data_IF_774866755136
#
_entry.id   IF_774866755136
#
_cell.length_a   1.000
_cell.length_b   1.000
_cell.length_c   1.000
_cell.angle_alpha   90.00
_cell.angle_beta   90.00
_cell.angle_gamma   90.00
#
_symmetry.space_group_name_H-M   'P 1'
#
loop_
_entity.id
_entity.type
_entity.pdbx_description
1 polymer ?
#
# COMPACT_ATOMS: atom_id res chain seq x y z
N UNK A 1 -29.49 -15.42 2.21
CA UNK A 1 -28.20 -15.38 2.92
C UNK A 1 -27.79 -13.52 2.79
N UNK A 2 -26.99 -13.38 4.09
CA UNK A 2 -26.76 -12.13 3.42
C UNK A 2 -25.37 -11.94 2.62
N UNK A 3 -25.13 -10.62 1.96
CA UNK A 3 -23.95 -10.84 1.00
C UNK A 3 -22.56 -9.49 1.80
N UNK A 4 -22.31 -9.61 1.82
CA UNK A 4 -20.90 -8.62 1.93
C UNK A 4 -20.11 -7.84 0.67
N UNK A 5 -20.06 -7.20 0.68
CA UNK A 5 -19.08 -6.52 -0.29
C UNK A 5 -17.34 -7.12 0.07
N UNK A 6 -16.68 -6.75 -0.98
CA UNK A 6 -15.20 -7.56 -0.78
C UNK A 6 -14.52 -6.23 0.79
N UNK A 7 -14.84 -5.24 0.76
CA UNK A 7 -13.97 -4.30 1.52
C UNK A 7 -14.42 -4.59 2.89
N UNK A 8 -16.02 -4.91 3.02
CA UNK A 8 -16.72 -5.01 4.23
C UNK A 8 -15.89 -6.46 4.96
N UNK A 9 -15.91 -7.63 3.90
CA UNK A 9 -15.64 -8.72 4.60
C UNK A 9 -14.22 -9.21 5.09
N UNK A 10 -13.22 -7.66 4.27
CA UNK A 10 -11.81 -7.71 4.34
C UNK A 10 -11.65 -6.75 5.76
N UNK A 11 -13.08 -5.93 6.04
CA UNK A 11 -12.95 -5.26 7.59
C UNK A 11 -12.84 -5.86 8.42
N UNK A 12 -14.28 -6.63 8.36
CA UNK A 12 -14.92 -7.63 9.70
C UNK A 12 -14.37 -8.57 10.19
N UNK A 13 -13.30 -8.99 8.91
CA UNK A 13 -12.44 -10.03 9.36
C UNK A 13 -11.47 -9.56 10.53
N UNK A 14 -10.69 -9.24 10.52
CA UNK A 14 -10.21 -7.87 11.39
C UNK A 14 -10.62 -8.22 13.06
N UNK A 15 -11.63 -8.24 12.99
CA UNK A 15 -12.74 -8.65 14.18
C UNK A 15 -12.78 -9.58 15.17
N UNK A 16 -12.81 -9.82 16.15
CA UNK A 16 -12.84 -11.43 17.12
C UNK A 16 -13.05 -11.25 18.26
N UNK A 17 -14.08 -12.29 18.82
CA UNK A 17 -14.68 -12.31 19.84
C UNK A 17 -15.04 -13.69 20.30
N UNK A 18 -14.17 -13.97 21.74
CA UNK A 18 -14.68 -15.23 22.46
C UNK A 18 -14.09 -16.47 20.96
N UNK A 19 -12.54 -16.05 20.12
CA UNK A 19 -12.36 -16.69 19.32
C UNK A 19 -12.76 -16.99 18.27
N UNK A 20 -14.03 -16.54 18.23
CA UNK A 20 -14.53 -16.22 16.94
C UNK A 20 -14.42 -15.11 16.04
N UNK A 21 -14.83 -15.26 14.70
CA UNK A 21 -14.69 -13.96 13.30
C UNK A 21 -15.66 -13.24 14.03
N UNK A 22 -16.08 -12.19 14.32
CA UNK A 22 -17.86 -11.22 14.16
C UNK A 22 -18.81 -11.61 12.82
N UNK A 23 -17.76 -11.68 11.53
CA UNK A 23 -18.51 -11.54 10.11
C UNK A 23 -19.49 -12.94 10.29
N UNK A 24 -18.63 -14.12 11.49
CA UNK A 24 -19.25 -15.37 11.05
C UNK A 24 -20.64 -15.41 11.97
N UNK A 25 -20.37 -14.46 13.23
CA UNK A 25 -21.65 -14.41 14.21
C UNK A 25 -23.23 -14.11 13.61
N UNK A 26 -23.70 -15.07 14.45
CA UNK A 26 -25.60 -14.92 14.09
C UNK A 26 -26.07 -13.60 14.58
N UNK A 27 -26.84 -12.66 14.40
CA UNK A 27 -27.33 -11.46 14.79
C UNK A 27 -27.31 -11.59 16.74
N UNK A 28 -28.03 -12.50 16.79
CA UNK A 28 -28.30 -13.31 18.19
C UNK A 28 -26.89 -13.32 19.42
N UNK A 29 -25.88 -13.79 18.51
CA UNK A 29 -24.83 -13.71 19.06
C UNK A 29 -24.40 -12.28 19.30
N UNK A 30 -24.73 -11.33 18.19
CA UNK A 30 -23.72 -10.13 17.72
C UNK A 30 -24.14 -9.08 19.21
N UNK A 31 -26.08 -9.28 19.15
CA UNK A 31 -26.38 -8.66 20.04
C UNK A 31 -26.44 -8.93 21.46
N UNK A 32 -25.89 -10.03 21.90
CA UNK A 32 -25.39 -10.53 22.74
C UNK A 32 -23.98 -10.22 23.35
N UNK A 33 -23.16 -9.99 22.61
CA UNK A 33 -21.87 -9.05 22.80
C UNK A 33 -21.94 -8.20 22.78
N UNK A 34 -22.60 -7.26 21.82
CA UNK A 34 -23.22 -5.65 22.08
C UNK A 34 -23.52 -5.17 23.62
N UNK A 35 -24.74 -6.42 24.06
CA UNK A 35 -25.62 -5.97 25.44
C UNK A 35 -24.55 -6.31 26.68
N UNK A 36 -23.31 -6.95 26.54
CA UNK A 36 -22.11 -7.53 27.58
C UNK A 36 -21.36 -6.13 27.82
N UNK A 37 -21.67 -4.59 26.48
CA UNK A 37 -20.57 -3.87 26.55
C UNK A 37 -21.38 -2.54 26.55
N UNK A 38 -22.57 -2.73 26.44
CA UNK A 38 -23.98 -1.63 26.51
C UNK A 38 -24.62 -2.52 26.76
N UNK A 39 -25.14 -1.93 27.87
CA UNK A 39 -26.59 -2.79 28.58
C UNK A 39 -27.53 -1.65 27.66
N UNK A 40 -27.49 -0.87 27.53
CA UNK A 40 -28.36 0.08 27.38
C UNK A 40 -29.36 -0.24 25.58
N UNK A 41 -28.39 -0.91 25.38
CA UNK A 41 -28.74 -1.06 23.95
C UNK A 41 -29.64 -1.59 23.34
N UNK A 42 -30.75 -0.90 22.98
CA UNK A 42 -32.02 -1.46 22.59
C UNK A 42 -32.34 -1.72 21.34
N UNK A 43 -30.94 -1.63 20.31
CA UNK A 43 -31.28 -2.01 18.47
C UNK A 43 -32.12 -3.40 17.94
N UNK A 44 -32.33 -4.01 18.52
CA UNK A 44 -32.52 -5.43 18.60
C UNK A 44 -33.35 -5.76 16.92
N UNK A 45 -33.59 -4.82 16.27
CA UNK A 45 -34.33 -4.69 15.17
C UNK A 45 -33.34 -4.59 14.30
N UNK A 46 -32.11 -4.28 14.49
CA UNK A 46 -31.05 -3.81 13.10
C UNK A 46 -30.73 -4.62 12.61
N UNK A 47 -30.11 -4.36 10.79
CA UNK A 47 -29.55 -5.63 10.26
C UNK A 47 -28.31 -6.06 10.75
N UNK A 48 -27.46 -6.81 9.90
CA UNK A 48 -26.56 -7.20 10.26
C UNK A 48 -25.18 -6.30 10.25
N UNK A 49 -25.30 -5.36 8.91
CA UNK A 49 -24.19 -4.45 9.14
C UNK A 49 -24.05 -3.47 10.46
N UNK A 50 -24.98 -2.54 10.57
CA UNK A 50 -25.01 -1.50 11.48
C UNK A 50 -25.11 -2.31 12.55
N UNK A 51 -25.55 -3.98 13.07
CA UNK A 51 -24.97 -4.95 14.27
C UNK A 51 -23.70 -4.96 13.89
N UNK A 52 -22.42 -5.61 13.44
CA UNK A 52 -21.39 -5.49 13.09
C UNK A 52 -20.83 -4.08 13.31
N UNK A 53 -20.85 -2.88 12.89
CA UNK A 53 -20.46 -1.66 13.07
C UNK A 53 -20.60 -0.92 14.57
N UNK A 54 -21.77 -1.22 15.36
CA UNK A 54 -22.03 -0.97 16.57
C UNK A 54 -20.94 -1.74 17.69
N UNK A 55 -20.81 -3.29 17.47
CA UNK A 55 -20.07 -4.27 18.07
C UNK A 55 -18.37 -3.60 17.67
N UNK A 56 -17.84 -3.01 16.57
CA UNK A 56 -16.53 -2.70 16.09
C UNK A 56 -16.48 -1.59 17.03
N UNK A 57 -17.26 -0.39 16.73
CA UNK A 57 -16.97 0.65 17.87
C UNK A 57 -16.68 0.78 19.42
N UNK A 58 -17.74 -0.85 19.91
CA UNK A 58 -17.45 -0.56 21.41
C UNK A 58 -16.45 -1.94 21.16
N UNK A 59 -15.84 -2.22 20.74
CA UNK A 59 -14.29 -3.03 20.72
C UNK A 59 -13.65 -2.02 20.67
N UNK A 60 -13.45 -1.38 19.88
CA UNK A 60 -12.21 -0.34 20.00
C UNK A 60 -12.21 0.25 21.12
N UNK A 61 -13.49 0.80 21.69
CA UNK A 61 -13.47 1.92 22.73
C UNK A 61 -12.81 0.86 24.05
N UNK A 62 -13.05 -0.50 23.92
CA UNK A 62 -12.53 -1.30 24.90
C UNK A 62 -10.73 -1.79 24.75
N UNK A 63 -10.31 -1.65 23.42
CA UNK A 63 -9.00 -1.48 22.90
C UNK A 63 -8.26 -0.15 23.81
N UNK A 64 -9.33 0.77 23.40
CA UNK A 64 -8.49 2.40 23.64
C UNK A 64 -8.47 2.09 25.36
N UNK A 65 -9.32 1.75 26.28
CA UNK A 65 -9.47 1.43 27.32
C UNK A 65 -8.08 0.71 28.09
N UNK A 66 -7.54 -0.23 27.38
CA UNK A 66 -6.40 -1.09 28.25
C UNK A 66 -5.01 -0.41 27.51
N UNK A 67 -5.26 0.61 26.77
CA UNK A 67 -4.08 1.46 25.80
C UNK A 67 -3.61 2.67 26.72
N UNK A 68 -4.57 3.14 27.69
CA UNK A 68 -4.52 4.20 28.55
C UNK A 68 -3.78 3.59 29.96
N UNK A 69 -2.13 3.47 30.57
CA UNK A 69 -1.87 3.02 31.96
C UNK A 69 -2.96 3.80 32.75
N UNK A 70 -3.33 3.07 33.48
CA UNK A 70 -4.26 3.67 35.00
C UNK A 70 -3.11 4.14 35.89
N UNK A 71 -3.51 5.15 35.97
CA UNK A 71 -2.67 6.25 36.89
C UNK A 71 -3.24 6.45 37.87
N UNK A 72 -2.88 5.50 38.76
CA UNK A 72 -3.39 4.68 39.90
C UNK A 72 -3.12 6.14 41.20
N UNK A 73 -4.03 6.75 41.04
CA UNK A 73 -4.30 7.54 41.89
C UNK A 73 -4.43 7.43 43.65
N UNK A 74 -3.41 6.76 44.24
CA UNK A 74 -3.37 6.26 45.36
C UNK A 74 -3.98 7.30 46.48
N UNK A 75 -5.36 7.43 46.93
CA UNK A 75 -6.10 8.20 47.96
C UNK A 75 -6.12 7.68 49.00
N UNK A 76 -5.50 7.62 50.25
CA UNK A 76 -5.63 7.30 51.51
C UNK A 76 -6.89 6.97 52.20
N UNK A 77 -7.49 6.21 52.58
CA UNK A 77 -8.54 5.34 52.98
C UNK A 77 -8.52 3.83 54.14
N UNK A 78 -8.20 3.58 55.03
CA UNK A 78 -8.21 3.01 56.06
C UNK A 78 -8.85 1.69 56.01
N UNK A 79 -8.25 0.73 55.91
CA UNK A 79 -8.44 -0.82 56.83
C UNK A 79 -9.45 -0.88 57.40
N UNK A 80 -9.71 -1.98 58.12
CA UNK A 80 -8.90 -3.06 58.30
C UNK A 80 -9.60 -4.79 57.91
N UNK A 81 -8.89 -5.97 58.06
CA UNK A 81 -9.42 -7.00 58.70
C UNK A 81 -10.39 -7.98 58.00
N UNK A 82 -9.84 -9.37 57.11
CA UNK A 82 -9.41 -10.72 57.62
C UNK A 82 -8.82 -11.85 56.51
N UNK A 83 -7.72 -12.52 57.07
CA UNK A 83 -6.70 -13.55 56.62
C UNK A 83 -7.66 -14.11 55.16
N UNK A 84 -6.62 -14.93 54.90
CA UNK A 84 -5.58 -16.18 55.23
C UNK A 84 -4.71 -17.37 54.47
N UNK A 85 -3.25 -17.15 54.54
CA UNK A 85 -2.84 -18.48 54.18
C UNK A 85 -3.02 -19.15 52.31
N UNK A 86 -1.99 -19.68 51.90
CA UNK A 86 -0.87 -19.81 52.46
C UNK A 86 0.01 -19.79 51.27
N UNK A 87 1.78 -19.58 51.39
CA UNK A 87 3.04 -20.09 50.54
C UNK A 87 3.23 -20.61 49.61
N UNK A 88 3.71 -20.53 48.32
CA UNK A 88 5.42 -21.32 47.91
C UNK A 88 5.74 -20.48 46.81
N UNK A 89 7.01 -19.75 46.77
CA UNK A 89 8.58 -20.19 46.90
C UNK A 89 8.70 -20.86 45.65
N UNK A 90 9.40 -20.59 44.42
CA UNK A 90 10.98 -21.10 44.37
C UNK A 90 11.14 -20.31 42.92
N UNK A 91 12.40 -19.55 42.38
CA UNK A 91 13.51 -18.98 43.20
C UNK A 91 13.73 -18.13 41.73
N UNK A 92 15.01 -17.07 41.75
CA UNK A 92 15.99 -16.68 41.09
C UNK A 92 15.92 -16.99 38.89
N UNK A 93 16.84 -16.01 38.64
CA UNK A 93 18.03 -15.41 38.88
C UNK A 93 17.96 -13.88 37.75
N UNK A 94 18.45 -12.36 38.54
CA UNK A 94 19.85 -11.79 38.28
C UNK A 94 20.54 -12.02 36.87
N UNK A 95 20.44 -10.59 36.05
CA UNK A 95 21.48 -10.39 35.48
C UNK A 95 20.79 -9.01 35.37
N UNK A 96 22.02 -8.11 35.18
CA UNK A 96 21.89 -6.38 35.06
C UNK A 96 23.42 -6.00 34.64
N UNK A 97 23.36 -5.68 33.10
CA UNK A 97 24.36 -5.23 32.43
C UNK A 97 24.81 -4.13 32.38
N UNK A 98 25.34 -2.80 32.52
CA UNK A 98 25.80 -1.59 32.50
C UNK A 98 25.80 -0.94 31.35
N UNK A 99 24.95 0.72 31.05
CA UNK A 99 25.02 1.27 30.26
C UNK A 99 25.98 2.31 30.59
N UNK A 100 26.98 2.90 29.97
CA UNK A 100 28.23 3.52 30.15
C UNK A 100 28.18 4.64 29.24
N UNK A 101 28.02 5.74 30.08
CA UNK A 101 27.96 7.41 29.29
C UNK A 101 29.01 7.43 28.78
N UNK A 102 29.47 8.06 27.23
CA UNK A 102 30.49 8.98 27.57
C UNK A 102 30.13 9.93 26.35
N UNK A 103 30.86 11.10 27.11
CA UNK A 103 30.93 12.59 26.27
C UNK A 103 31.84 12.38 25.37
N UNK A 104 31.80 13.34 24.05
CA UNK A 104 33.13 14.23 23.16
C UNK A 104 32.62 14.45 22.02
N UNK A 105 32.63 16.05 21.16
CA UNK A 105 32.57 17.01 21.93
C UNK A 105 33.36 18.08 20.59
N UNK A 106 32.86 19.60 20.50
CA UNK A 106 32.83 20.33 19.29
C UNK A 106 33.85 19.90 18.37
N UNK A 107 33.23 20.12 16.62
CA UNK A 107 34.12 21.43 15.74
C UNK A 107 33.35 22.07 15.01
N UNK A 108 33.16 23.26 14.96
CA UNK A 108 32.81 24.11 13.94
C UNK A 108 33.94 24.52 13.03
N UNK A 109 32.98 24.54 11.29
CA UNK A 109 33.51 25.32 10.76
C UNK A 109 32.85 26.05 9.52
N UNK A 110 33.15 27.26 9.10
CA UNK A 110 32.43 29.17 8.54
C UNK A 110 33.19 29.00 7.24
N UNK A 111 32.25 29.79 6.87
CA UNK A 111 32.30 30.43 5.54
C UNK A 111 32.28 29.05 3.94
N UNK A 112 32.21 30.14 3.07
CA UNK A 112 31.89 31.51 2.40
C UNK A 112 30.70 31.34 1.13
N UNK A 113 30.98 32.97 0.80
CA UNK A 113 29.48 33.22 -0.27
C UNK A 113 30.12 33.35 -1.62
N UNK A 114 29.36 32.91 -2.73
CA UNK A 114 29.18 33.24 -3.60
C UNK A 114 27.73 33.28 -4.30
N UNK A 115 26.87 34.45 -4.86
CA UNK A 115 26.69 35.28 -5.96
C UNK A 115 26.40 34.26 -7.34
N UNK A 116 25.69 34.57 -7.73
CA UNK A 116 24.87 35.43 -8.19
C UNK A 116 23.77 35.08 -9.20
N UNK A 117 22.42 35.80 -9.17
CA UNK A 117 21.93 35.99 -10.43
C UNK A 117 21.27 34.43 -11.50
N UNK A 118 20.26 34.78 -11.97
CA UNK A 118 18.84 35.09 -12.20
C UNK A 118 17.71 34.77 -12.80
N UNK A 119 16.38 34.69 -12.46
CA UNK A 119 15.49 34.52 -13.41
C UNK A 119 14.30 34.46 -12.81
N UNK A 120 13.01 35.30 -13.07
CA UNK A 120 11.52 35.78 -12.92
C UNK A 120 10.30 35.08 -13.10
N UNK A 121 9.56 34.48 -12.51
CA UNK A 121 8.19 34.04 -13.23
C UNK A 121 7.51 33.78 -11.53
N UNK A 122 5.91 34.17 -11.74
CA UNK A 122 4.46 33.84 -10.93
C UNK A 122 4.81 33.06 -9.37
N UNK A 123 4.89 34.36 -8.37
CA UNK A 123 4.43 34.09 -7.34
C UNK A 123 2.96 34.26 -7.31
N UNK A 124 2.29 32.66 -7.15
CA UNK A 124 0.97 32.49 -6.86
C UNK A 124 0.64 32.36 -5.22
N UNK A 125 -0.37 33.08 -4.53
CA UNK A 125 -0.54 33.69 -3.23
C UNK A 125 -0.92 32.63 -2.59
N UNK A 126 0.51 31.87 -1.83
CA UNK A 126 0.26 31.18 -0.72
C UNK A 126 -1.24 31.37 0.44
N UNK A 127 -2.41 31.48 0.37
CA UNK A 127 -3.24 31.32 1.01
C UNK A 127 -3.21 30.72 2.15
N UNK A 128 -2.81 31.36 2.92
CA UNK A 128 -2.29 31.46 4.88
C UNK A 128 -3.41 30.56 5.19
N UNK A 129 -3.75 29.34 5.69
CA UNK A 129 -4.85 29.03 5.81
C UNK A 129 -5.03 28.80 7.25
N UNK A 130 -5.62 29.79 7.95
CA UNK A 130 -5.94 30.18 9.00
C UNK A 130 -7.12 29.23 9.48
N UNK A 131 -6.90 28.37 10.58
CA UNK A 131 -8.02 27.53 10.98
C UNK A 131 -8.48 27.81 11.74
N UNK A 132 -9.59 27.95 11.99
CA UNK A 132 -10.76 28.11 12.21
C UNK A 132 -10.50 28.39 13.92
N UNK A 133 -10.66 29.40 14.91
CA UNK A 133 -10.20 29.64 16.09
C UNK A 133 -11.24 28.91 16.93
N UNK A 134 -12.48 27.80 16.36
CA UNK A 134 -13.62 27.51 17.02
C UNK A 134 -13.28 25.58 16.99
N UNK A 135 -11.97 25.21 16.24
CA UNK A 135 -11.57 24.03 16.61
C UNK A 135 -11.92 23.31 17.80
N UNK A 136 -11.72 23.47 19.10
CA UNK A 136 -11.88 23.46 20.01
C UNK A 136 -13.20 23.08 21.04
N UNK A 137 -14.15 23.58 20.29
CA UNK A 137 -15.43 23.03 20.13
C UNK A 137 -16.39 22.58 19.65
N UNK A 138 -15.75 21.85 18.49
CA UNK A 138 -16.08 20.72 17.57
C UNK A 138 -15.68 19.77 18.03
N UNK A 139 -16.43 18.32 18.43
CA UNK A 139 -16.44 17.45 18.90
C UNK A 139 -16.03 16.63 17.97
N UNK A 140 -14.93 15.35 18.14
CA UNK A 140 -14.39 14.30 17.14
C UNK A 140 -15.01 13.62 16.18
N UNK A 141 -16.45 13.76 16.35
CA UNK A 141 -17.47 12.80 15.34
C UNK A 141 -17.63 14.23 13.93
N UNK A 142 -17.77 15.89 14.40
CA UNK A 142 -18.03 16.26 13.76
C UNK A 142 -16.80 16.98 13.08
N UNK A 143 -15.67 16.78 13.75
CA UNK A 143 -14.57 16.74 12.75
C UNK A 143 -14.45 15.71 11.30
N UNK A 144 -14.64 14.74 11.86
CA UNK A 144 -14.57 13.46 11.08
C UNK A 144 -15.61 13.93 10.24
N UNK A 145 -17.21 14.02 10.15
CA UNK A 145 -17.60 14.41 9.65
C UNK A 145 -16.93 15.90 8.64
N UNK A 146 -16.33 16.18 8.75
CA UNK A 146 -16.08 17.88 7.92
C UNK A 146 -14.86 17.32 7.31
N UNK A 147 -14.34 16.36 7.60
CA UNK A 147 -12.91 15.59 6.84
C UNK A 147 -13.44 14.65 6.09
N UNK A 148 -14.56 13.82 6.10
CA UNK A 148 -15.37 13.15 5.29
C UNK A 148 -15.78 13.87 4.06
N UNK A 149 -16.68 15.19 4.50
CA UNK A 149 -16.61 15.71 3.59
C UNK A 149 -16.02 16.84 2.49
N UNK A 150 -15.00 17.29 2.96
CA UNK A 150 -13.52 17.36 2.24
C UNK A 150 -12.99 16.24 1.32
N UNK A 151 -12.87 15.26 1.70
CA UNK A 151 -12.27 14.26 0.53
C UNK A 151 -13.26 13.77 -0.13
N UNK A 152 -14.74 13.96 -0.10
CA UNK A 152 -15.66 13.22 -0.84
C UNK A 152 -15.25 14.57 -1.94
N UNK A 153 -15.89 15.98 -1.64
CA UNK A 153 -15.41 17.37 -2.98
C UNK A 153 -13.60 17.16 -3.70
N UNK A 154 -12.64 16.28 -2.95
CA UNK A 154 -11.42 16.26 -3.70
C UNK A 154 -11.43 15.46 -4.41
N UNK A 155 -12.19 14.47 -4.45
CA UNK A 155 -12.84 13.06 -4.99
C UNK A 155 -13.58 13.26 -6.43
N UNK A 156 -14.95 14.33 -6.24
CA UNK A 156 -15.66 14.85 -7.00
C UNK A 156 -14.78 15.59 -8.09
N UNK A 157 -14.16 16.70 -7.84
CA UNK A 157 -13.13 17.94 -8.21
C UNK A 157 -12.41 16.90 -9.17
N UNK A 158 -11.96 15.87 -8.65
CA UNK A 158 -10.58 14.69 -9.56
C UNK A 158 -11.56 13.84 -11.08
N UNK A 159 -12.28 13.31 -9.96
CA UNK A 159 -13.68 13.13 -10.97
C UNK A 159 -14.17 14.30 -12.09
N UNK A 160 -14.52 15.28 -12.20
CA UNK A 160 -14.79 16.12 -12.90
C UNK A 160 -13.50 16.45 -14.13
N UNK A 161 -12.47 16.73 -13.13
CA UNK A 161 -11.10 16.72 -13.80
C UNK A 161 -11.14 15.32 -15.41
N UNK A 162 -11.24 14.56 -14.48
CA UNK A 162 -11.39 13.32 -15.67
C UNK A 162 -11.88 12.77 -16.40
N UNK A 163 -13.65 13.20 -16.20
CA UNK A 163 -14.51 13.52 -17.44
C UNK A 163 -14.50 14.45 -18.44
N UNK A 164 -13.93 15.85 -18.09
CA UNK A 164 -13.74 17.14 -19.05
C UNK A 164 -12.81 16.61 -19.66
N UNK A 165 -11.41 15.36 -19.14
CA UNK A 165 -10.10 14.87 -19.73
C UNK A 165 -11.07 14.45 -21.05
N UNK A 166 -12.00 13.25 -20.97
CA UNK A 166 -12.49 11.83 -21.73
C UNK A 166 -13.34 12.72 -22.74
N UNK A 167 -14.06 13.94 -22.22
CA UNK A 167 -14.83 14.66 -23.25
C UNK A 167 -13.92 15.41 -24.53
N UNK A 168 -13.23 16.05 -24.11
CA UNK A 168 -12.07 16.31 -25.53
C UNK A 168 -11.71 15.62 -26.08
N UNK A 169 -10.92 13.91 -25.50
CA UNK A 169 -10.58 13.25 -26.47
C UNK A 169 -11.79 12.70 -27.28
N UNK A 170 -13.04 12.61 -27.05
CA UNK A 170 -13.86 11.96 -28.30
C UNK A 170 -14.26 13.14 -29.19
N UNK A 171 -14.23 14.65 -28.96
CA UNK A 171 -14.41 15.40 -29.71
C UNK A 171 -13.47 15.35 -30.23
N UNK A 172 -11.78 15.18 -30.27
CA UNK A 172 -11.22 15.13 -31.12
C UNK A 172 -10.94 13.83 -32.39
N UNK A 173 -11.55 12.62 -31.53
CA UNK A 173 -12.31 11.35 -32.21
C UNK A 173 -13.07 11.77 -33.07
N UNK A 174 -13.97 12.28 -32.87
CA UNK A 174 -15.15 12.98 -33.77
C UNK A 174 -14.52 13.86 -34.96
N UNK A 175 -13.55 14.24 -34.98
CA UNK A 175 -13.26 15.81 -36.04
C UNK A 175 -12.32 14.74 -37.06
N UNK A 176 -11.68 13.55 -36.46
CA UNK A 176 -11.25 12.62 -37.03
C UNK A 176 -11.54 12.10 -37.78
N UNK A 177 -12.43 11.58 -37.45
CA UNK A 177 -13.77 10.77 -37.98
C UNK A 177 -14.20 11.19 -39.46
N UNK A 178 -15.09 12.34 -39.13
CA UNK A 178 -15.24 13.63 -39.79
C UNK A 178 -14.11 13.83 -41.10
N UNK A 179 -13.26 13.71 -40.67
CA UNK A 179 -12.03 14.38 -42.06
C UNK A 179 -11.42 13.17 -42.45
N UNK A 180 -12.08 11.62 -42.25
CA UNK A 180 -11.59 10.70 -43.12
C UNK A 180 -12.60 10.41 -43.91
N UNK A 181 -12.27 10.66 -45.43
CA UNK A 181 -13.00 10.30 -46.28
C UNK A 181 -13.57 8.88 -46.60
N UNK A 182 -15.05 8.84 -46.48
CA UNK A 182 -15.21 6.93 -46.83
C UNK A 182 -14.58 6.52 -47.95
N UNK A 183 -13.34 5.61 -48.18
CA UNK A 183 -12.87 5.31 -49.07
C UNK A 183 -14.21 4.66 -50.11
N UNK A 184 -14.56 4.88 -50.97
CA UNK A 184 -15.42 3.93 -51.44
C UNK A 184 -15.15 2.70 -51.98
N UNK A 185 -15.47 1.54 -51.20
CA UNK A 185 -14.92 0.37 -51.80
C UNK A 185 -16.30 -0.05 -52.95
N UNK A 186 -15.50 -0.34 -54.29
CA UNK A 186 -16.82 -0.98 -55.44
C UNK A 186 -17.47 -1.50 -54.77
N UNK A 187 -18.82 -1.46 -55.66
CA UNK A 187 -20.06 -2.00 -55.49
C UNK A 187 -19.87 -3.72 -55.83
N UNK A 188 -20.14 -4.34 -54.83
CA UNK A 188 -19.86 -5.76 -54.95
C UNK A 188 -21.90 -6.53 -55.41
N UNK A 189 -21.82 -7.34 -56.07
CA UNK A 189 -23.10 -7.57 -57.32
C UNK A 189 -23.89 -7.66 -56.16
N UNK A 190 -25.18 -7.16 -56.12
CA UNK A 190 -26.79 -7.97 -56.76
C UNK A 190 -27.07 -9.18 -55.70
N UNK A 191 -27.97 -9.25 -54.61
CA UNK A 191 -28.63 -10.31 -54.71
C UNK A 191 -29.91 -9.32 -53.80
N UNK A 192 -31.21 -9.43 -54.25
CA UNK A 192 -32.65 -9.01 -53.95
C UNK A 192 -33.52 -9.77 -53.64
N UNK A 193 -34.12 -9.56 -52.11
CA UNK A 193 -35.63 -8.79 -52.16
C UNK A 193 -35.69 -8.67 -50.62
N UNK A 194 -36.93 -8.34 -50.35
CA UNK A 194 -38.12 -8.31 -49.57
C UNK A 194 -37.25 -8.29 -47.72
N UNK A 195 -38.47 -7.30 -47.00
CA UNK A 195 -39.58 -7.00 -46.92
C UNK A 195 -39.36 -5.65 -45.94
N UNK A 196 -40.34 -4.68 -45.92
CA UNK A 196 -40.46 -3.51 -44.98
C UNK A 196 -41.39 -3.88 -43.89
N UNK A 197 -41.28 -3.19 -42.60
CA UNK A 197 -41.68 -2.98 -41.73
C UNK A 197 -41.37 -2.08 -40.73
N UNK A 198 -42.47 -1.22 -40.33
CA UNK A 198 -42.21 -0.19 -39.28
C UNK A 198 -41.57 -1.00 -37.72
N UNK A 199 -41.02 0.28 -36.98
CA UNK A 199 -41.73 0.37 -35.94
C UNK A 199 -40.05 1.47 -34.96
N UNK A 200 -40.22 2.89 -35.01
CA UNK A 200 -39.51 3.18 -34.38
C UNK A 200 -38.99 3.03 -32.89
N UNK A 201 -38.21 2.80 -32.56
CA UNK A 201 -37.59 2.65 -30.76
C UNK A 201 -35.77 3.11 -31.16
N UNK A 202 -35.39 4.13 -30.26
CA UNK A 202 -34.34 4.77 -29.95
C UNK A 202 -33.32 3.72 -29.50
N UNK A 203 -32.16 4.03 -30.13
CA UNK A 203 -30.98 3.17 -29.83
C UNK A 203 -30.77 2.80 -28.17
N UNK A 204 -29.98 2.25 -27.67
CA UNK A 204 -30.12 2.08 -25.93
C UNK A 204 -28.45 2.75 -26.04
N UNK A 205 -28.55 3.64 -25.06
CA UNK A 205 -27.79 3.97 -24.89
C UNK A 205 -26.23 3.01 -24.41
N UNK A 206 -25.40 3.16 -25.65
CA UNK A 206 -24.22 2.25 -24.82
C UNK A 206 -23.04 2.42 -23.78
N UNK A 207 -23.69 2.01 -22.68
CA UNK A 207 -22.63 2.34 -21.15
C UNK A 207 -21.42 1.56 -22.19
N UNK A 208 -20.50 2.55 -22.13
CA UNK A 208 -19.62 1.84 -22.68
C UNK A 208 -18.50 1.20 -21.19
N UNK A 209 -18.85 0.41 -20.82
CA UNK A 209 -18.15 -0.72 -19.44
C UNK A 209 -16.91 -0.76 -20.19
N UNK A 210 -15.67 0.29 -19.63
CA UNK A 210 -14.44 -0.91 -19.28
C UNK A 210 -14.44 -2.29 -19.19
N UNK A 211 -14.25 -2.99 -20.05
CA UNK A 211 -14.26 -4.30 -19.58
C UNK A 211 -12.84 -4.67 -18.75
N UNK A 212 -12.70 -4.48 -17.49
CA UNK A 212 -11.60 -5.34 -16.58
C UNK A 212 -10.99 -6.54 -17.10
N UNK A 213 -10.61 -5.89 -18.14
CA UNK A 213 -9.66 -7.99 -19.05
C UNK A 213 -9.02 -8.35 -18.37
N UNK A 214 -9.72 -9.15 -17.45
CA UNK A 214 -9.16 -10.41 -16.25
C UNK A 214 -8.19 -11.03 -17.08
N UNK A 215 -6.96 -10.94 -16.83
CA UNK A 215 -5.48 -12.00 -17.22
C UNK A 215 -6.03 -13.21 -16.98
N UNK A 216 -6.63 -13.98 -17.35
CA UNK A 216 -6.41 -15.52 -17.59
C UNK A 216 -5.35 -15.94 -18.04
N UNK A 217 -4.24 -16.01 -17.48
CA UNK A 217 -3.02 -16.37 -17.76
C UNK A 217 -2.81 -17.76 -17.82
N UNK A 218 -2.70 -18.33 -18.98
CA UNK A 218 -2.26 -20.17 -19.09
C UNK A 218 -1.02 -20.02 -19.45
N UNK A 219 -1.09 -21.44 -17.98
CA UNK A 219 0.60 -21.64 -18.05
C UNK A 219 1.55 -21.60 -18.98
N UNK A 220 1.47 -21.84 -19.67
CA UNK A 220 1.85 -22.09 -20.97
C UNK A 220 2.67 -20.17 -22.08
N UNK A 221 1.51 -19.62 -21.55
CA UNK A 221 2.20 -18.25 -21.78
C UNK A 221 3.18 -16.89 -20.52
N UNK A 222 3.30 -18.10 -19.76
CA UNK A 222 4.41 -17.97 -18.76
C UNK A 222 6.26 -17.74 -18.81
N UNK A 223 6.76 -16.46 -19.46
CA UNK A 223 7.80 -16.51 -20.54
C UNK A 223 8.10 -14.48 -20.00
N UNK A 224 9.39 -14.57 -20.51
CA UNK A 224 10.39 -13.48 -20.05
C UNK A 224 9.53 -12.31 -21.02
N UNK A 225 8.47 -12.56 -22.46
CA UNK A 225 7.73 -12.05 -22.94
C UNK A 225 6.63 -11.19 -22.07
N UNK A 226 6.09 -12.27 -21.52
CA UNK A 226 5.08 -11.62 -20.83
C UNK A 226 5.21 -11.11 -19.31
N UNK A 227 6.31 -11.02 -19.34
CA UNK A 227 6.96 -10.85 -17.43
C UNK A 227 6.81 -9.43 -18.38
N UNK A 228 7.60 -8.97 -19.61
CA UNK A 228 7.88 -7.72 -19.95
C UNK A 228 6.27 -6.96 -20.54
N UNK A 229 5.35 -8.00 -21.03
CA UNK A 229 3.59 -7.25 -20.96
C UNK A 229 3.11 -6.43 -20.10
N UNK A 230 3.56 -7.17 -18.53
CA UNK A 230 2.94 -6.56 -17.31
C UNK A 230 3.86 -5.52 -16.78
N UNK A 231 5.24 -5.79 -17.06
CA UNK A 231 6.53 -4.73 -16.52
C UNK A 231 6.00 -3.47 -17.22
N UNK A 232 5.67 -3.13 -18.44
CA UNK A 232 5.36 -1.85 -19.32
C UNK A 232 4.17 -1.63 -18.88
N UNK A 233 3.21 -2.50 -19.10
CA UNK A 233 1.81 -2.11 -18.68
C UNK A 233 2.24 -1.65 -17.37
N UNK A 234 2.63 -1.38 -15.98
CA UNK A 234 2.43 -1.34 -14.88
C UNK A 234 3.26 0.03 -15.02
N UNK A 235 4.33 0.29 -15.52
CA UNK A 235 5.14 1.10 -15.37
C UNK A 235 4.82 2.41 -16.42
N UNK A 236 4.24 2.15 -17.42
CA UNK A 236 3.08 3.07 -17.97
C UNK A 236 2.12 3.57 -17.53
N UNK A 237 1.15 2.44 -16.80
CA UNK A 237 -0.29 2.90 -16.18
C UNK A 237 0.09 3.84 -15.10
N UNK A 238 0.89 3.39 -14.09
CA UNK A 238 0.73 3.69 -12.40
C UNK A 238 1.79 5.03 -12.45
N UNK A 239 1.51 6.22 -11.70
CA UNK A 239 1.70 7.10 -11.12
C UNK A 239 2.65 7.12 -9.47
N UNK A 240 3.94 6.41 -10.04
CA UNK A 240 5.17 6.55 -8.97
C UNK A 240 5.38 8.09 -8.27
N UNK A 241 5.48 8.86 -8.69
CA UNK A 241 5.67 10.27 -8.09
C UNK A 241 5.49 10.37 -6.65
N UNK A 242 4.14 10.72 -6.17
CA UNK A 242 4.02 10.56 -4.73
C UNK A 242 4.90 9.62 -4.01
N UNK A 243 4.74 8.47 -4.42
CA UNK A 243 5.64 7.31 -3.37
C UNK A 243 7.18 7.51 -3.48
N UNK A 244 7.87 7.91 -4.40
CA UNK A 244 8.79 8.12 -4.97
C UNK A 244 9.40 9.67 -4.26
N UNK A 245 8.38 10.68 -4.52
CA UNK A 245 9.01 12.22 -3.87
C UNK A 245 9.37 11.86 -1.88
N UNK A 246 8.08 11.00 -1.99
CA UNK A 246 7.88 10.01 -0.37
C UNK A 246 9.12 9.40 0.39
N UNK A 247 9.62 8.67 -0.67
CA UNK A 247 10.89 8.12 -0.15
C UNK A 247 12.18 8.22 -0.43
N UNK A 248 12.12 9.29 -1.68
CA UNK A 248 13.29 10.31 -1.41
C UNK A 248 13.78 11.09 -0.07
N UNK A 249 12.47 11.75 0.39
CA UNK A 249 12.43 12.81 1.72
C UNK A 249 12.55 12.38 2.62
N UNK A 250 12.12 10.29 2.84
CA UNK A 250 12.64 9.90 4.15
C UNK A 250 13.68 9.19 4.93
N UNK A 251 14.25 9.04 2.94
CA UNK A 251 15.84 8.72 3.28
C UNK A 251 16.93 9.30 2.67
N UNK A 252 16.62 10.70 2.44
CA UNK A 252 18.12 11.12 1.82
C UNK A 252 18.33 10.92 0.31
N UNK A 253 17.54 9.89 -0.40
CA UNK A 253 17.88 9.46 -1.72
C UNK A 253 17.91 10.36 -2.93
N UNK A 254 18.44 10.05 -3.48
CA UNK A 254 18.87 10.81 -5.37
C UNK A 254 17.97 10.37 -6.16
N UNK A 255 17.35 10.99 -7.20
CA UNK A 255 16.69 10.96 -7.75
C UNK A 255 17.07 9.59 -8.93
N UNK A 256 17.99 9.33 -8.97
CA UNK A 256 18.26 7.86 -10.06
C UNK A 256 19.03 6.86 -9.27
N UNK A 257 18.71 6.55 -7.91
CA UNK A 257 18.45 5.51 -7.19
C UNK A 257 16.92 5.49 -6.91
N UNK A 258 16.29 6.37 -6.95
CA UNK A 258 15.08 6.48 -6.49
C UNK A 258 14.39 5.33 -8.11
N UNK A 259 14.80 5.94 -9.25
CA UNK A 259 14.11 5.55 -10.29
C UNK A 259 14.49 3.64 -10.27
N UNK A 260 15.49 3.49 -10.13
CA UNK A 260 16.08 2.03 -9.90
C UNK A 260 15.06 1.56 -8.85
N UNK A 261 15.10 1.82 -7.91
CA UNK A 261 14.26 1.31 -6.97
C UNK A 261 12.98 1.25 -7.10
N UNK A 262 12.61 2.09 -7.95
CA UNK A 262 10.62 2.40 -8.54
C UNK A 262 10.85 0.53 -9.90
N UNK A 263 12.10 1.23 -10.53
CA UNK A 263 12.04 -0.26 -11.45
C UNK A 263 12.34 -1.80 -10.56
N UNK A 264 13.15 -2.18 -9.98
CA UNK A 264 12.80 -2.97 -8.89
C UNK A 264 11.89 -3.41 -8.61
N UNK A 265 11.18 -2.62 -7.73
CA UNK A 265 9.86 -2.75 -7.14
C UNK A 265 8.40 -3.36 -8.53
N UNK A 266 9.09 -3.06 -9.22
CA UNK A 266 7.73 -2.99 -10.73
C UNK A 266 8.14 -4.49 -10.98
N UNK A 267 9.54 -4.87 -11.13
CA UNK A 267 10.07 -6.11 -11.79
C UNK A 267 9.76 -7.14 -10.38
N UNK A 268 9.82 -7.12 -9.26
CA UNK A 268 9.54 -7.92 -7.89
C UNK A 268 7.56 -8.13 -7.90
N UNK A 269 6.89 -6.79 -8.24
CA UNK A 269 5.83 -6.98 -8.45
C UNK A 269 5.18 -7.74 -9.46
N UNK A 270 5.78 -8.09 -10.82
CA UNK A 270 5.46 -9.12 -11.82
C UNK A 270 6.03 -10.13 -11.09
N UNK A 271 6.66 -10.77 -10.81
CA UNK A 271 7.23 -12.31 -10.31
C UNK A 271 6.49 -12.39 -9.20
N UNK A 272 5.60 -11.77 -8.49
CA UNK A 272 4.45 -11.87 -7.43
C UNK A 272 3.24 -12.02 -7.93
N UNK A 273 2.64 -11.82 -9.52
CA UNK A 273 2.10 -11.97 -10.26
C UNK A 273 1.97 -13.62 -10.79
N UNK A 274 3.80 -13.64 -11.42
CA UNK A 274 4.00 -14.90 -12.18
C UNK A 274 4.21 -15.96 -11.18
N UNK A 275 4.69 -16.23 -10.06
CA UNK A 275 4.63 -16.99 -9.25
C UNK A 275 3.29 -17.22 -8.41
N UNK A 276 2.23 -16.79 -8.57
CA UNK A 276 0.88 -16.54 -7.70
C UNK A 276 1.37 -16.63 -6.38
N UNK A 277 2.37 -15.51 -6.18
CA UNK A 277 2.13 -15.36 -4.95
C UNK A 277 1.84 -14.25 -3.99
N UNK A 278 0.25 -14.23 -4.12
CA UNK A 278 -0.85 -13.39 -3.63
C UNK A 278 -1.92 -13.68 -3.16
N UNK A 279 -1.93 -14.79 -2.47
CA UNK A 279 -3.12 -15.90 -1.61
C UNK A 279 -2.94 -15.20 -0.69
N UNK A 280 -3.91 -14.76 0.49
CA UNK A 280 -3.54 -14.25 1.89
C UNK A 280 -3.56 -15.37 2.36
N UNK A 281 -3.96 -16.72 2.58
CA UNK A 281 -4.52 -18.05 2.70
C UNK A 281 -2.62 -18.60 2.48
N UNK A 282 -2.07 -18.39 1.93
CA UNK A 282 -0.67 -19.26 1.90
C UNK A 282 0.01 -18.64 2.35
N UNK A 283 1.36 -19.39 2.50
CA UNK A 283 2.78 -18.10 3.34
C UNK A 283 3.28 -17.60 2.32
N UNK A 284 4.64 -16.61 2.20
CA UNK A 284 4.58 -15.58 1.03
C UNK A 284 5.45 -16.67 0.47
N UNK A 285 6.16 -16.53 -1.40
CA UNK A 285 7.04 -17.48 -1.55
C UNK A 285 7.97 -16.41 -2.08
N UNK A 286 8.13 -15.33 -2.09
CA UNK A 286 9.09 -14.31 -2.32
C UNK A 286 9.59 -13.29 -1.67
N UNK A 287 10.72 -13.26 -0.66
CA UNK A 287 10.68 -11.97 -0.06
C UNK A 287 11.28 -10.73 -0.89
N UNK A 288 10.95 -9.33 -0.41
CA UNK A 288 11.06 -8.55 -1.50
C UNK A 288 12.56 -7.95 -0.89
N UNK A 289 13.48 -7.81 -1.68
CA UNK A 289 15.01 -7.21 -1.20
C UNK A 289 14.72 -5.69 -0.27
N UNK A 290 15.31 -5.77 0.82
CA UNK A 290 15.17 -4.87 2.05
C UNK A 290 14.66 -3.36 1.34
N UNK A 291 15.11 -2.79 0.49
CA UNK A 291 14.69 -1.39 -0.30
C UNK A 291 13.26 -1.47 -0.95
N UNK A 292 13.05 -2.78 -1.64
CA UNK A 292 11.84 -2.92 -2.41
C UNK A 292 10.76 -3.17 -0.93
N UNK A 293 11.16 -3.36 -0.24
CA UNK A 293 10.22 -3.64 0.69
C UNK A 293 9.40 -2.14 1.70
N UNK A 294 10.86 -1.30 1.70
CA UNK A 294 10.57 0.48 1.99
C UNK A 294 9.52 0.81 1.01
N UNK A 295 10.06 0.88 -0.03
CA UNK A 295 9.48 1.37 -0.98
C UNK A 295 7.69 0.46 -1.22
N UNK A 296 7.37 -0.89 -1.39
CA UNK A 296 6.12 -1.39 -0.92
C UNK A 296 5.65 -0.97 0.13
N UNK A 297 5.96 -1.01 1.28
CA UNK A 297 5.82 -0.28 2.58
C UNK A 297 4.65 1.33 2.71
N UNK A 298 5.33 1.87 2.09
CA UNK A 298 5.91 3.59 1.69
C UNK A 298 4.62 3.47 0.36
N UNK A 299 4.11 2.69 0.01
CA UNK A 299 3.16 2.71 -0.99
C UNK A 299 1.40 1.87 -0.50
N UNK A 300 1.57 1.27 0.43
CA UNK A 300 0.52 0.61 0.90
C UNK A 300 0.13 1.40 2.18
N UNK A 301 0.76 2.89 2.88
CA UNK A 301 0.41 3.43 3.80
C UNK A 301 -0.35 4.21 2.76
N UNK A 302 -0.34 4.44 1.51
CA UNK A 302 -1.16 5.31 0.91
C UNK A 302 -2.25 4.83 0.02
N UNK A 303 -3.08 4.21 0.58
CA UNK A 303 -4.15 3.52 0.33
C UNK A 303 -5.04 3.50 -0.71
N UNK A 304 -5.34 4.92 -1.32
CA UNK A 304 -5.34 5.15 -2.35
C UNK A 304 -4.49 5.06 -3.94
N UNK A 305 -3.55 5.59 -3.51
CA UNK A 305 -1.99 5.22 -4.21
C UNK A 305 -1.95 4.15 -4.69
N UNK A 306 -1.97 2.77 -3.66
CA UNK A 306 -1.44 1.42 -3.61
C UNK A 306 -2.96 0.82 -4.17
N UNK A 307 -4.49 0.83 -4.46
CA UNK A 307 -5.49 0.99 -5.19
C UNK A 307 -5.85 1.05 -6.02
N UNK A 308 -4.97 2.14 -6.85
CA UNK A 308 -4.85 2.65 -8.12
C UNK A 308 -3.74 1.77 -8.57
N UNK A 309 -2.53 1.45 -7.46
CA UNK A 309 -1.59 0.64 -8.54
C UNK A 309 -1.91 -0.90 -8.55
N UNK A 310 -2.83 -1.69 -7.85
CA UNK A 310 -3.52 -2.99 -7.71
C UNK A 310 -4.13 -3.01 -9.31
N UNK A 311 -5.19 -2.20 -9.54
CA UNK A 311 -6.36 -1.62 -10.82
C UNK A 311 -5.23 -2.26 -12.14
N UNK A 312 -3.97 -1.30 -12.36
CA UNK A 312 -2.92 -1.29 -13.30
C UNK A 312 -2.56 -2.68 -13.73
N UNK A 313 -2.25 -3.06 -12.00
CA UNK A 313 -1.70 -4.32 -12.14
C UNK A 313 -2.35 -5.37 -12.83
N UNK A 314 -3.45 -5.25 -12.44
CA UNK A 314 -4.90 -6.54 -12.88
C UNK A 314 -4.86 -7.90 -11.70
N UNK A 315 -4.02 -7.89 -10.59
CA UNK A 315 -4.68 -8.34 -9.50
C UNK A 315 -4.37 -7.93 -7.96
N UNK A 316 -4.82 -8.36 -7.34
CA UNK A 316 -5.11 -7.48 -5.91
C UNK A 316 -4.08 -8.41 -4.87
N UNK A 317 -2.35 -8.24 -5.19
CA UNK A 317 -1.28 -8.71 -4.69
C UNK A 317 -1.28 -8.12 -3.12
N UNK A 318 -1.39 -8.99 -1.95
CA UNK A 318 -1.62 -8.55 -0.22
C UNK A 318 -0.37 -8.19 0.12
N UNK A 319 0.32 -7.34 0.81
CA UNK A 319 1.48 -6.79 1.44
C UNK A 319 1.35 -7.73 3.02
N UNK A 320 1.82 -9.23 2.29
CA UNK A 320 2.09 -9.67 3.43
C UNK A 320 3.18 -10.41 3.26
N UNK A 321 4.03 -10.44 4.07
CA UNK A 321 5.81 -11.80 4.13
C UNK A 321 5.72 -11.61 5.23
N UNK A 322 6.30 -13.09 5.70
CA UNK A 322 6.63 -13.40 7.07
C UNK A 322 7.93 -12.37 7.62
N UNK A 323 8.09 -11.53 8.15
CA UNK A 323 9.99 -10.69 8.53
C UNK A 323 10.67 -11.69 9.31
N UNK A 324 9.98 -13.30 9.49
CA UNK A 324 10.80 -13.97 10.16
C UNK A 324 11.11 -15.14 8.77
N UNK A 325 10.80 -14.62 7.56
CA UNK A 325 11.28 -15.85 6.06
C UNK A 325 12.63 -16.01 6.52
N UNK A 326 13.28 -17.16 6.07
CA UNK A 326 14.25 -17.75 6.08
C UNK A 326 15.06 -17.12 4.48
N UNK A 327 16.37 -17.57 4.62
CA UNK A 327 17.09 -17.27 3.38
C UNK A 327 16.64 -17.83 2.31
N UNK A 328 15.25 -18.54 1.91
CA UNK A 328 15.09 -19.37 0.86
C UNK A 328 14.15 -18.95 0.18
N UNK A 329 13.59 -17.74 0.89
CA UNK A 329 12.43 -17.37 -0.44
C UNK A 329 13.29 -16.38 -1.12
N UNK A 330 14.31 -15.54 -0.58
CA UNK A 330 15.28 -14.79 -1.78
C UNK A 330 15.93 -16.01 -2.70
N UNK A 331 16.11 -16.85 -2.02
CA UNK A 331 17.30 -17.99 -3.38
C UNK A 331 15.74 -18.14 -4.17
N UNK A 332 14.13 -18.31 -4.30
CA UNK A 332 13.33 -17.85 -5.18
C UNK A 332 13.09 -17.01 -5.78
N UNK A 333 13.12 -15.78 -5.08
CA UNK A 333 12.71 -14.39 -5.55
C UNK A 333 13.87 -14.34 -6.96
N UNK A 334 15.44 -14.41 -6.32
CA UNK A 334 16.62 -14.29 -7.11
C UNK A 334 16.53 -15.08 -8.92
N UNK A 335 16.04 -16.40 -8.51
CA UNK A 335 16.39 -17.37 -9.68
C UNK A 335 15.11 -16.62 -10.26
N UNK A 336 13.68 -16.44 -10.19
CA UNK A 336 12.75 -15.92 -11.04
C UNK A 336 13.40 -14.75 -11.78
N UNK A 337 13.90 -14.21 -10.81
CA UNK A 337 14.72 -12.23 -11.27
C UNK A 337 15.52 -12.82 -12.73
N UNK A 338 16.14 -13.59 -12.28
CA UNK A 338 17.47 -14.21 -13.49
C UNK A 338 16.55 -15.09 -14.47
N UNK A 339 15.82 -15.77 -14.45
CA UNK A 339 14.64 -16.35 -15.50
C UNK A 339 13.81 -15.75 -16.46
N UNK A 340 13.28 -14.28 -15.63
CA UNK A 340 12.46 -14.11 -16.39
C UNK A 340 12.75 -12.21 -16.73
N UNK A 341 13.86 -11.73 -16.31
CA UNK A 341 14.50 -10.60 -15.96
C UNK A 341 16.59 -10.82 -16.03
N UNK A 342 16.97 -10.99 -16.97
CA UNK A 342 18.38 -11.90 -16.97
C UNK A 342 19.04 -10.22 -16.70
N UNK A 343 19.24 -9.54 -17.46
CA UNK A 343 19.87 -8.04 -17.27
C UNK A 343 19.76 -7.56 -16.38
N UNK A 344 18.93 -6.97 -16.07
CA UNK A 344 19.07 -6.52 -13.99
C UNK A 344 19.35 -7.30 -13.44
N UNK A 345 20.00 -8.85 -13.42
CA UNK A 345 20.47 -9.90 -12.62
C UNK A 345 22.28 -9.36 -12.66
N UNK A 346 22.46 -8.47 -13.99
CA UNK A 346 23.90 -8.37 -14.18
C UNK A 346 24.19 -6.88 -13.42
N UNK A 347 22.95 -6.08 -13.12
CA UNK A 347 23.34 -4.98 -11.80
C UNK A 347 23.48 -5.12 -10.64
N UNK A 348 23.12 -6.54 -10.31
CA UNK A 348 23.83 -7.10 -9.20
C UNK A 348 24.57 -7.52 -8.85
N UNK A 349 25.78 -6.96 -8.14
CA UNK A 349 27.39 -7.51 -8.44
C UNK A 349 27.00 -9.07 -7.04
N UNK A 350 26.84 -9.86 -8.08
CA UNK A 350 26.61 -10.91 -7.02
C UNK A 350 27.70 -11.79 -6.28
N UNK A 351 29.06 -10.96 -6.13
CA UNK A 351 30.15 -11.50 -5.40
C UNK A 351 30.10 -11.12 -4.43
N UNK A 352 29.57 -9.69 -4.10
CA UNK A 352 29.06 -9.11 -2.41
C UNK A 352 27.86 -9.51 -2.41
N UNK A 353 27.11 -10.24 -2.59
CA UNK A 353 25.81 -10.66 -2.01
C UNK A 353 26.29 -12.47 -1.85
N UNK A 354 27.58 -13.33 -2.41
CA UNK A 354 27.25 -14.42 -1.57
C UNK A 354 28.29 -14.50 -0.42
N UNK A 355 29.38 -13.29 -0.54
CA UNK A 355 30.53 -13.52 0.42
C UNK A 355 30.14 -12.79 2.19
N UNK A 356 29.26 -11.95 1.77
CA UNK A 356 28.83 -11.70 3.10
C UNK A 356 27.19 -12.08 3.92
N UNK A 357 26.94 -13.06 3.12
CA UNK A 357 25.01 -13.59 3.61
C UNK A 357 24.44 -12.97 3.52
N UNK A 358 24.01 -11.88 3.65
CA UNK A 358 22.82 -10.76 3.55
C UNK A 358 22.64 -11.07 1.98
N UNK A 359 21.79 -11.76 1.63
CA UNK A 359 21.07 -12.22 0.12
C UNK A 359 21.01 -11.00 -0.84
N UNK A 360 20.37 -9.97 0.02
CA UNK A 360 20.26 -8.62 -0.51
C UNK A 360 21.26 -7.34 0.23
N UNK A 361 22.05 -6.92 0.29
CA UNK A 361 22.65 -5.98 1.09
C UNK A 361 22.09 -4.67 0.73
N UNK A 362 21.87 -3.77 2.11
CA UNK A 362 20.71 -2.29 1.97
C UNK A 362 20.86 -1.81 0.53
N UNK A 363 22.18 -1.34 0.49
CA UNK A 363 22.84 -0.68 -0.43
C UNK A 363 23.16 -1.41 -1.79
N UNK A 364 22.26 -2.36 -2.11
CA UNK A 364 22.63 -2.95 -3.78
C UNK A 364 21.96 -2.34 -4.64
N UNK A 365 21.26 -1.04 -4.98
CA UNK A 365 21.32 -0.22 -6.18
C UNK A 365 21.69 1.29 -5.64
N UNK A 366 22.03 1.41 -4.20
CA UNK A 366 23.19 2.65 -4.32
C UNK A 366 24.10 2.67 -5.34
N UNK A 367 24.81 3.03 -5.67
CA UNK A 367 26.47 3.66 -6.66
C UNK A 367 27.26 2.88 -5.74
N UNK A 368 28.04 2.00 -6.02
CA UNK A 368 29.09 1.52 -5.29
C UNK A 368 30.24 3.20 -5.09
N UNK A 369 30.57 3.34 -4.09
CA UNK A 369 31.31 4.67 -4.37
C UNK A 369 32.67 3.97 -4.74
N UNK A 370 33.00 4.70 -6.20
CA UNK A 370 34.52 4.43 -6.90
C UNK A 370 35.34 3.98 -6.09
N UNK A 371 35.84 2.98 -6.04
CA UNK A 371 36.51 2.10 -4.76
C UNK A 371 38.13 2.59 -5.27
N UNK A 372 38.52 3.61 -4.07
CA UNK A 372 39.53 4.44 -4.23
C UNK A 372 40.67 3.53 -4.86
N UNK A 373 41.58 4.14 -5.61
CA UNK A 373 42.46 3.32 -6.52
C UNK A 373 43.77 3.37 -5.55
N UNK A 374 44.19 3.51 -4.32
CA UNK A 374 44.76 3.56 -3.26
C UNK A 374 44.06 2.53 -2.39
N UNK A 375 42.70 1.66 -2.40
CA UNK A 375 42.46 0.75 -1.66
C UNK A 375 43.50 -0.29 -1.69
N UNK A 376 44.45 -0.80 -1.54
CA UNK A 376 45.26 -1.34 -0.93
C UNK A 376 44.82 -2.90 -0.45
N UNK A 377 44.96 -3.90 -1.07
CA UNK A 377 44.30 -4.92 -1.02
C UNK A 377 45.19 -5.37 0.79
N UNK A 378 43.88 -5.42 2.22
CA UNK A 378 44.44 -6.27 3.21
C UNK A 378 44.68 -7.08 3.55
N UNK A 379 46.53 -7.39 3.04
CA UNK A 379 47.04 -8.53 2.87
C UNK A 379 46.30 -9.80 4.04
N UNK A 380 45.59 -10.74 3.96
CA UNK A 380 45.33 -11.89 4.85
C UNK A 380 46.22 -11.85 5.83
N UNK A 381 45.75 -11.32 7.48
CA UNK A 381 46.42 -11.76 8.19
C UNK A 381 46.79 -12.95 8.81
N UNK A 382 47.88 -13.77 8.38
CA UNK A 382 48.52 -14.82 9.18
C UNK A 382 48.60 -14.66 10.27
N UNK A 383 47.74 -15.43 11.50
CA UNK A 383 48.12 -15.13 12.75
C UNK A 383 48.99 -16.72 12.42
N UNK A 384 50.24 -16.79 13.57
CA UNK A 384 50.43 -18.28 13.94
C UNK A 384 49.71 -18.57 14.87
#
# INVERSE_FOLDING_TARGET
MFKFTEDEDIFFSKYYVDGQCIKELSNTQIIGQIKKRDPLFAGTKLNKIPLLDTLVELLDKEKQKMKTPTKNNGTNGQTPSKKRSNQSTVNETSFQGSNKKRNTRENSYDNHQVEEEAEQEDVEEEDSFKLPKEIDQLGIKELESILRTKRLKQELDFKNKEINSLENKVRELEKIAAKSPAKVGTPLKSTPQRAPNSNDTPPPRSNSSQTTETLIVKPEDLNSTFALKIYNKVSKGFNFHKVAHKLASDYHMDAETIAKIQKEFTKFMVLKVLDNDYDVKLPSKLAPPPLIHKFWKTLCLDSFGYCQFLKVLGVNVHHKYDENEDRLDYIRTRDLYRDYFPNSVSELDHKNIMENGSCWPWDYLVPTPPQSPHSKPSTPSKRK
#
